data_IF_848855883256
#
_entry.id   IF_848855883256
#
_cell.length_a   1.000
_cell.length_b   1.000
_cell.length_c   1.000
_cell.angle_alpha   90.00
_cell.angle_beta   90.00
_cell.angle_gamma   90.00
#
_symmetry.space_group_name_H-M   'P 1'
#
loop_
_entity.id
_entity.type
_entity.pdbx_description
1 polymer ?
#
# COMPACT_ATOMS: atom_id res chain seq x y z
N UNK A 1 -25.94 -10.77 4.90
CA UNK A 1 -24.90 -10.40 4.30
C UNK A 1 -24.64 -9.00 4.24
N UNK A 2 -25.69 -7.92 4.87
CA UNK A 2 -25.39 -6.55 5.44
C UNK A 2 -24.60 -6.63 6.70
N UNK A 3 -24.50 -7.97 7.13
CA UNK A 3 -23.54 -8.06 9.00
C UNK A 3 -22.47 -7.90 8.55
N UNK A 4 -22.07 -8.45 7.05
CA UNK A 4 -20.13 -8.48 6.84
C UNK A 4 -19.49 -7.43 5.69
N UNK A 5 -20.76 -6.37 5.67
CA UNK A 5 -20.25 -4.91 4.68
C UNK A 5 -20.14 -3.72 5.96
N UNK A 6 -20.54 -3.90 7.16
CA UNK A 6 -21.02 -3.30 8.30
C UNK A 6 -19.67 -3.56 8.88
N UNK A 7 -19.40 -4.50 9.09
CA UNK A 7 -17.70 -5.18 10.12
C UNK A 7 -16.71 -4.58 8.93
N UNK A 8 -16.77 -4.91 7.45
CA UNK A 8 -15.63 -3.84 6.76
C UNK A 8 -15.31 -2.86 7.14
N UNK A 9 -16.65 -1.64 7.60
CA UNK A 9 -16.81 -0.46 7.76
C UNK A 9 -15.86 0.15 8.71
N UNK A 10 -16.32 -0.97 10.11
CA UNK A 10 -16.13 -0.95 11.30
C UNK A 10 -14.32 -0.98 11.33
N UNK A 11 -14.37 -2.39 10.65
CA UNK A 11 -12.58 -2.74 10.79
C UNK A 11 -11.55 -1.54 9.78
N UNK A 12 -12.15 -1.41 8.63
CA UNK A 12 -11.89 -0.34 7.78
C UNK A 12 -11.58 1.40 8.77
N UNK A 13 -12.20 1.70 9.68
CA UNK A 13 -12.14 2.97 10.55
C UNK A 13 -11.41 2.66 11.57
N UNK A 14 -10.99 1.43 12.09
CA UNK A 14 -9.88 1.11 13.01
C UNK A 14 -8.61 1.39 12.56
N UNK A 15 -8.04 1.41 11.57
CA UNK A 15 -6.68 1.48 10.84
C UNK A 15 -6.48 3.02 11.06
N UNK A 16 -6.70 4.55 10.99
CA UNK A 16 -6.12 5.56 11.16
C UNK A 16 -5.82 5.71 12.88
N UNK A 17 -4.47 4.64 12.95
CA UNK A 17 -3.58 5.27 13.96
C UNK A 17 -3.91 6.51 14.26
N UNK A 18 -3.91 7.55 15.61
CA UNK A 18 -3.33 8.80 15.24
C UNK A 18 -1.91 9.41 14.67
N UNK A 19 -2.10 9.96 13.04
CA UNK A 19 -0.60 10.41 12.88
C UNK A 19 0.30 11.63 14.16
N UNK A 20 1.48 11.08 14.18
CA UNK A 20 1.59 11.71 15.33
C UNK A 20 2.35 12.96 14.43
N UNK A 21 1.37 14.19 15.38
CA UNK A 21 0.87 15.73 14.18
C UNK A 21 2.01 16.46 14.93
N UNK A 22 3.33 16.72 14.41
CA UNK A 22 4.62 17.61 14.68
C UNK A 22 3.80 19.22 14.83
N UNK A 23 3.61 19.43 16.16
CA UNK A 23 3.21 20.62 16.61
C UNK A 23 4.65 21.67 16.92
N UNK A 24 4.43 23.27 16.78
CA UNK A 24 5.47 24.06 17.61
C UNK A 24 4.12 25.00 18.36
N UNK A 25 5.28 25.20 19.67
CA UNK A 25 4.37 26.03 20.45
C UNK A 25 5.41 26.76 20.68
N UNK A 26 5.18 28.13 21.46
CA UNK A 26 6.17 29.08 21.66
C UNK A 26 5.90 29.09 23.59
N UNK A 27 6.54 29.30 24.84
CA UNK A 27 6.30 29.79 25.60
C UNK A 27 7.22 30.66 26.49
N UNK A 28 6.76 31.19 27.27
CA UNK A 28 7.81 32.61 27.91
C UNK A 28 8.08 31.79 29.45
N UNK A 29 9.32 32.45 30.12
CA UNK A 29 9.53 31.84 31.05
C UNK A 29 8.79 32.15 32.25
N UNK A 30 7.98 33.24 32.40
CA UNK A 30 7.14 33.61 33.24
C UNK A 30 5.41 33.71 32.81
N UNK A 31 4.62 33.07 33.89
CA UNK A 31 3.41 33.54 33.69
C UNK A 31 2.72 34.52 32.91
N UNK A 32 1.40 34.55 32.28
CA UNK A 32 1.07 35.98 31.85
C UNK A 32 1.88 37.02 31.15
N UNK A 33 2.86 36.28 30.11
CA UNK A 33 3.47 37.04 29.27
C UNK A 33 2.61 38.09 28.65
N UNK A 34 3.34 39.58 28.89
CA UNK A 34 2.37 40.38 28.20
C UNK A 34 2.28 40.73 26.67
N UNK A 35 2.55 39.98 26.10
CA UNK A 35 3.21 40.17 24.49
C UNK A 35 2.66 38.80 24.07
N UNK A 36 2.79 38.46 22.56
CA UNK A 36 2.07 37.70 21.34
C UNK A 36 3.12 37.21 21.10
N UNK A 37 2.69 36.21 20.02
CA UNK A 37 3.91 35.57 18.94
C UNK A 37 3.44 36.17 17.55
N UNK A 38 3.90 37.11 16.96
CA UNK A 38 3.81 37.72 15.88
C UNK A 38 4.38 38.65 15.04
N UNK A 39 4.31 38.55 13.68
CA UNK A 39 4.79 37.80 12.52
C UNK A 39 5.20 36.41 12.70
N UNK A 40 4.63 35.43 12.02
CA UNK A 40 5.12 33.99 12.19
C UNK A 40 5.17 33.20 11.23
N UNK A 41 6.52 33.05 10.51
CA UNK A 41 6.12 32.06 9.33
C UNK A 41 7.27 30.34 9.92
N UNK A 42 6.64 28.95 9.98
CA UNK A 42 7.71 28.07 9.47
C UNK A 42 7.69 27.74 8.46
N UNK A 43 8.91 27.79 7.46
CA UNK A 43 8.97 27.22 6.79
C UNK A 43 9.94 25.98 6.97
N UNK A 44 9.82 24.54 5.67
CA UNK A 44 10.27 23.35 5.31
C UNK A 44 10.75 23.28 4.35
N UNK A 45 11.69 23.68 4.26
CA UNK A 45 12.70 23.14 2.60
C UNK A 45 12.68 21.85 2.33
N UNK A 46 12.00 21.06 1.07
CA UNK A 46 12.22 19.74 1.06
C UNK A 46 13.16 19.66 -0.57
N UNK A 47 13.71 18.41 -0.34
CA UNK A 47 14.98 18.42 -1.75
C UNK A 47 14.35 17.11 -2.03
N UNK A 48 14.40 16.56 -2.97
CA UNK A 48 14.74 15.35 -4.01
C UNK A 48 15.76 14.28 -3.19
N UNK A 49 16.50 14.65 -2.41
CA UNK A 49 17.22 13.98 -1.46
C UNK A 49 16.68 13.41 -0.59
N UNK A 50 15.28 13.59 -0.04
CA UNK A 50 14.30 12.80 0.71
C UNK A 50 15.14 12.89 2.66
N UNK A 51 16.00 13.38 2.90
CA UNK A 51 16.81 13.41 4.08
C UNK A 51 16.28 14.53 5.08
N UNK A 52 16.98 14.96 6.32
CA UNK A 52 16.52 15.82 7.13
C UNK A 52 16.06 16.94 6.51
N UNK A 53 14.81 17.69 6.84
CA UNK A 53 14.61 18.52 6.29
C UNK A 53 15.22 19.95 7.19
N UNK A 54 15.49 21.09 6.14
CA UNK A 54 16.05 22.23 6.85
C UNK A 54 14.70 23.12 6.90
N UNK A 55 14.28 23.20 8.31
CA UNK A 55 13.89 24.34 8.84
C UNK A 55 13.95 25.60 9.29
N UNK A 56 13.71 26.43 8.43
CA UNK A 56 13.28 28.04 9.22
C UNK A 56 12.03 28.10 10.07
N UNK A 57 12.45 28.99 11.30
CA UNK A 57 11.49 29.57 12.42
C UNK A 57 11.86 30.90 12.37
N UNK A 58 10.62 31.76 11.29
CA UNK A 58 10.75 33.13 11.68
C UNK A 58 10.09 33.67 12.55
N UNK A 59 10.28 34.87 13.27
CA UNK A 59 9.20 35.37 14.13
C UNK A 59 9.44 36.56 14.35
N UNK A 60 8.78 37.59 15.20
CA UNK A 60 8.81 38.37 16.14
C UNK A 60 8.04 38.65 17.27
N UNK A 61 8.44 39.25 18.45
CA UNK A 61 7.41 39.56 19.63
C UNK A 61 6.34 40.86 19.30
N UNK A 62 4.92 40.55 19.49
CA UNK A 62 3.98 42.02 19.35
C UNK A 62 3.83 42.31 20.93
N UNK A 63 4.49 43.14 21.03
CA UNK A 63 4.16 44.37 22.08
C UNK A 63 3.19 45.00 22.67
N UNK A 64 2.43 45.24 23.59
CA UNK A 64 1.42 46.12 23.92
C UNK A 64 1.97 47.64 23.64
N UNK A 65 1.06 48.16 22.78
CA UNK A 65 0.94 49.62 23.34
C UNK A 65 0.59 50.57 24.32
N UNK A 66 1.42 50.61 24.79
CA UNK A 66 1.30 51.96 26.01
C UNK A 66 1.54 50.91 27.66
N UNK A 67 1.98 49.46 27.94
CA UNK A 67 2.29 49.47 28.95
C UNK A 67 3.93 49.68 29.06
N UNK A 68 4.19 49.69 30.58
CA UNK A 68 5.63 49.80 30.88
C UNK A 68 6.05 48.83 30.67
N UNK A 69 7.45 48.78 29.46
CA UNK A 69 8.21 47.81 29.21
C UNK A 69 9.48 47.44 29.83
N UNK A 70 9.10 47.77 31.49
CA UNK A 70 10.02 47.41 32.31
C UNK A 70 9.41 46.11 32.88
N UNK A 71 10.79 45.21 33.02
CA UNK A 71 10.03 43.80 33.55
C UNK A 71 9.61 42.54 32.38
N UNK A 72 9.51 43.25 31.41
CA UNK A 72 9.22 42.04 30.09
C UNK A 72 10.04 41.28 29.66
N UNK A 73 11.38 41.65 30.02
CA UNK A 73 12.40 40.65 29.63
C UNK A 73 12.63 39.42 29.97
N UNK A 74 12.52 38.70 29.26
CA UNK A 74 12.36 37.06 29.70
C UNK A 74 12.96 35.68 28.72
N UNK A 75 13.41 34.95 28.86
CA UNK A 75 13.57 33.95 28.25
C UNK A 75 12.15 33.49 27.64
N UNK A 76 12.41 32.89 26.08
CA UNK A 76 11.16 32.25 25.43
C UNK A 76 11.71 30.56 25.58
N UNK A 77 10.77 29.92 25.59
CA UNK A 77 11.00 28.27 24.99
C UNK A 77 10.08 28.23 23.63
N UNK A 78 10.98 27.15 22.74
CA UNK A 78 10.40 26.60 21.95
C UNK A 78 9.80 25.23 21.98
N UNK A 79 8.75 24.32 22.02
CA UNK A 79 8.57 23.02 22.02
C UNK A 79 8.53 22.73 20.48
N UNK A 80 9.75 21.92 19.96
CA UNK A 80 9.44 21.49 18.60
C UNK A 80 9.24 19.92 18.79
N UNK A 81 8.40 19.17 17.61
CA UNK A 81 7.77 17.81 17.84
C UNK A 81 8.82 17.16 17.14
N UNK A 82 9.45 16.07 17.50
CA UNK A 82 10.30 15.34 16.81
C UNK A 82 11.80 15.46 16.96
N UNK A 83 12.73 14.79 16.39
CA UNK A 83 14.14 14.81 17.00
C UNK A 83 14.60 16.17 15.83
N UNK A 84 15.35 17.29 16.05
CA UNK A 84 15.96 18.21 15.58
C UNK A 84 17.59 17.97 15.66
N UNK A 85 18.52 18.17 14.78
CA UNK A 85 19.81 18.16 14.79
C UNK A 85 20.54 19.90 14.12
N UNK A 86 21.75 20.05 14.52
CA UNK A 86 22.41 21.24 14.05
C UNK A 86 23.04 21.46 13.09
N UNK A 87 22.61 22.52 12.12
CA UNK A 87 23.43 22.78 10.65
C UNK A 87 24.68 23.13 11.31
N UNK A 88 25.55 23.62 12.73
CA UNK A 88 26.81 23.87 12.72
C UNK A 88 27.26 22.90 13.51
N UNK A 89 28.30 23.00 13.60
CA UNK A 89 29.05 21.89 14.15
C UNK A 89 28.94 21.64 15.30
N UNK A 90 29.08 20.63 15.81
CA UNK A 90 28.93 20.01 17.41
C UNK A 90 29.11 20.82 18.62
N UNK A 91 28.37 21.14 18.88
CA UNK A 91 28.91 22.24 20.12
C UNK A 91 27.84 21.37 21.95
N UNK A 92 28.67 21.00 22.75
CA UNK A 92 28.35 20.50 23.81
C UNK A 92 27.03 20.65 24.29
N UNK A 93 26.49 19.91 24.50
CA UNK A 93 25.16 20.17 25.13
C UNK A 93 25.02 20.96 26.60
N UNK A 94 23.75 21.87 26.58
CA UNK A 94 23.64 22.30 27.86
C UNK A 94 22.85 21.39 29.07
N UNK A 95 23.58 21.17 29.83
CA UNK A 95 23.60 19.98 31.30
C UNK A 95 22.54 20.39 31.88
N UNK A 96 22.00 21.97 31.59
CA UNK A 96 21.02 22.26 32.59
C UNK A 96 19.42 22.16 32.08
N UNK A 97 19.65 22.00 30.52
CA UNK A 97 18.57 21.81 29.93
C UNK A 97 18.26 20.28 29.96
N UNK A 98 19.46 18.97 29.87
CA UNK A 98 18.86 18.11 30.57
C UNK A 98 18.31 17.47 31.54
N UNK A 99 18.89 17.91 32.55
CA UNK A 99 18.60 18.13 33.89
C UNK A 99 17.23 18.76 33.80
N UNK A 100 16.68 19.68 33.42
CA UNK A 100 15.45 20.22 33.15
C UNK A 100 14.14 19.24 32.46
N UNK A 101 14.34 18.55 31.90
CA UNK A 101 13.66 17.38 31.28
C UNK A 101 13.66 16.61 31.77
N UNK A 102 14.98 15.92 32.75
CA UNK A 102 14.78 14.51 33.55
C UNK A 102 14.31 14.19 34.96
N UNK A 103 14.40 16.04 35.31
CA UNK A 103 13.67 16.08 36.31
C UNK A 103 11.99 16.15 36.42
N UNK A 104 11.76 16.51 34.95
CA UNK A 104 10.10 15.79 34.67
C UNK A 104 9.67 14.52 34.43
N UNK A 105 10.53 13.75 34.29
CA UNK A 105 10.22 12.51 34.04
C UNK A 105 10.83 12.04 32.61
N UNK A 106 11.36 12.94 31.99
CA UNK A 106 11.87 12.45 30.56
C UNK A 106 13.25 11.62 30.23
N UNK A 107 13.31 11.06 29.53
CA UNK A 107 14.98 10.75 28.95
C UNK A 107 15.74 11.44 28.39
N UNK A 108 16.36 12.39 28.34
CA UNK A 108 17.43 13.19 27.67
C UNK A 108 18.08 12.57 26.04
N UNK A 109 18.13 12.41 25.12
CA UNK A 109 18.31 11.24 24.25
C UNK A 109 19.59 12.16 23.09
N UNK A 110 19.43 13.73 23.49
CA UNK A 110 20.67 14.40 22.49
C UNK A 110 20.32 15.46 22.78
N UNK A 111 21.33 17.05 22.35
CA UNK A 111 21.36 17.89 22.58
C UNK A 111 22.00 18.79 21.25
N UNK A 112 22.39 20.26 21.70
CA UNK A 112 23.68 20.63 21.03
C UNK A 112 23.05 22.71 21.03
N UNK A 113 23.71 23.23 19.92
CA UNK A 113 23.29 24.73 19.74
C UNK A 113 22.71 24.73 18.66
N UNK A 114 21.96 25.85 18.31
CA UNK A 114 21.14 26.41 16.96
C UNK A 114 21.40 27.51 16.92
N UNK A 115 21.76 27.90 15.46
CA UNK A 115 22.44 29.24 15.02
C UNK A 115 20.53 30.65 14.72
N UNK A 116 20.93 30.83 15.68
CA UNK A 116 19.76 32.42 15.56
C UNK A 116 20.08 33.59 14.63
N UNK A 117 19.75 33.89 13.81
CA UNK A 117 19.30 35.16 12.80
C UNK A 117 18.65 36.19 13.16
N UNK A 118 18.94 37.60 12.82
CA UNK A 118 17.94 38.60 13.13
C UNK A 118 18.23 39.30 11.62
N UNK A 119 16.81 39.40 11.21
CA UNK A 119 16.39 40.24 9.52
C UNK A 119 15.80 41.21 10.05
N UNK A 120 16.68 42.22 9.19
CA UNK A 120 16.11 43.75 9.52
C UNK A 120 15.32 44.20 7.83
N UNK A 121 13.72 44.18 8.68
CA UNK A 121 12.96 44.02 7.66
C UNK A 121 12.79 45.42 6.17
N UNK A 122 13.83 46.38 6.66
CA UNK A 122 13.66 47.64 5.94
C UNK A 122 15.60 47.47 5.20
N UNK A 123 16.05 46.54 5.77
CA UNK A 123 17.69 46.76 5.41
C UNK A 123 17.55 46.86 3.82
N UNK A 124 18.23 47.41 2.80
CA UNK A 124 18.05 46.86 1.67
C UNK A 124 19.92 46.21 1.26
N UNK A 125 20.10 45.36 -0.07
CA UNK A 125 21.52 45.07 -0.37
C UNK A 125 22.33 44.22 0.61
N UNK A 126 23.38 44.40 0.28
CA UNK A 126 23.83 43.00 1.46
C UNK A 126 23.88 43.06 3.08
N UNK A 127 23.10 44.63 3.45
CA UNK A 127 22.65 44.62 4.77
C UNK A 127 21.63 43.88 4.92
N UNK A 128 20.65 43.83 4.08
CA UNK A 128 19.57 42.94 3.82
C UNK A 128 19.40 41.12 4.48
N UNK A 129 21.10 40.69 4.23
CA UNK A 129 20.74 39.60 4.60
C UNK A 129 20.84 39.27 6.08
N UNK A 130 20.24 37.76 6.36
CA UNK A 130 20.22 37.62 7.94
C UNK A 130 21.07 37.60 8.59
N UNK A 131 21.74 38.03 9.84
CA UNK A 131 22.66 38.62 10.80
C UNK A 131 23.10 37.26 11.86
N UNK A 132 23.99 36.17 11.83
CA UNK A 132 23.75 35.92 13.03
C UNK A 132 24.07 36.90 14.19
N UNK A 133 22.88 36.23 15.59
CA UNK A 133 22.96 37.03 16.83
C UNK A 133 23.22 36.15 17.78
N UNK A 134 23.05 34.75 17.62
CA UNK A 134 22.93 34.05 18.69
C UNK A 134 23.23 32.14 18.22
N UNK A 135 23.62 31.35 19.25
CA UNK A 135 23.44 30.36 19.47
C UNK A 135 22.31 29.67 20.79
N UNK A 136 21.31 28.98 20.19
CA UNK A 136 20.31 28.32 20.86
C UNK A 136 20.39 27.13 21.37
N UNK A 137 20.62 26.82 22.95
CA UNK A 137 20.58 25.89 23.39
C UNK A 137 19.68 24.51 23.05
N UNK A 138 19.66 23.48 23.19
CA UNK A 138 18.31 22.55 22.75
C UNK A 138 18.55 21.42 23.26
N UNK A 139 17.51 20.82 23.59
CA UNK A 139 17.76 19.09 24.36
C UNK A 139 16.68 18.43 23.79
N UNK A 140 16.83 17.24 23.20
CA UNK A 140 15.73 16.21 22.45
C UNK A 140 15.66 15.38 23.91
N UNK A 141 14.18 15.01 23.77
CA UNK A 141 13.54 14.12 24.54
C UNK A 141 12.54 13.10 24.48
N UNK A 142 12.71 11.71 25.04
CA UNK A 142 11.42 10.89 24.88
C UNK A 142 11.23 10.53 26.21
N UNK A 143 10.00 10.39 26.39
CA UNK A 143 8.84 9.62 27.18
C UNK A 143 9.39 8.10 26.93
N UNK A 144 9.88 7.55 28.38
CA UNK A 144 9.65 6.01 28.16
C UNK A 144 8.46 5.85 29.34
N UNK A 145 7.26 4.84 28.47
CA UNK A 145 5.72 4.60 29.31
C UNK A 145 6.16 3.38 29.16
N UNK A 146 6.25 2.35 30.43
CA UNK A 146 6.21 1.44 30.12
C UNK A 146 5.39 0.16 29.58
N UNK A 147 4.03 0.83 29.40
CA UNK A 147 2.44 0.56 29.51
C UNK A 147 2.33 0.72 27.88
N UNK A 148 3.80 1.79 27.00
CA UNK A 148 2.91 2.43 26.02
C UNK A 148 4.46 2.05 24.97
N UNK A 149 5.45 1.72 25.26
CA UNK A 149 6.84 1.55 24.82
C UNK A 149 7.40 3.07 24.65
N UNK A 150 8.41 3.46 24.25
CA UNK A 150 9.43 4.73 23.54
C UNK A 150 8.19 5.86 23.44
N UNK A 151 8.15 6.68 23.48
CA UNK A 151 7.63 7.93 22.65
C UNK A 151 8.20 8.40 21.21
N UNK A 152 7.95 9.03 20.21
CA UNK A 152 8.09 9.89 19.49
C UNK A 152 9.21 10.76 20.01
N UNK A 153 10.07 11.32 20.23
CA UNK A 153 11.33 12.01 20.29
C UNK A 153 10.32 13.54 20.45
N UNK A 154 10.97 14.83 20.92
CA UNK A 154 10.68 15.86 20.99
C UNK A 154 11.91 16.82 21.48
N UNK A 155 11.68 18.04 21.24
CA UNK A 155 13.01 18.73 20.91
C UNK A 155 12.53 20.03 22.40
N UNK A 156 13.13 20.43 23.39
CA UNK A 156 12.93 21.72 24.19
C UNK A 156 14.52 23.02 23.65
N UNK A 157 13.83 23.79 23.41
CA UNK A 157 14.24 24.78 22.57
C UNK A 157 14.61 25.94 23.74
N UNK A 158 15.67 26.54 24.17
CA UNK A 158 15.62 27.47 24.91
C UNK A 158 16.13 28.88 24.48
N UNK A 159 15.71 30.07 24.39
CA UNK A 159 15.58 31.35 23.31
C UNK A 159 16.17 32.38 24.35
N UNK A 160 17.36 32.94 24.71
CA UNK A 160 17.11 33.92 25.67
C UNK A 160 16.95 35.15 24.42
N UNK A 161 16.11 36.06 26.00
CA UNK A 161 16.35 37.38 25.60
C UNK A 161 16.67 38.14 24.93
N UNK A 162 16.45 38.75 23.83
CA UNK A 162 17.08 39.46 22.84
C UNK A 162 16.25 40.98 22.64
N UNK A 163 17.09 42.12 22.82
CA UNK A 163 16.57 43.22 22.49
C UNK A 163 15.50 43.01 20.88
N UNK A 164 16.53 42.79 20.01
CA UNK A 164 16.22 42.78 18.53
C UNK A 164 14.40 42.11 18.45
N UNK A 165 14.19 41.17 19.45
CA UNK A 165 12.62 40.20 19.65
C UNK A 165 11.69 41.10 19.94
N UNK A 166 11.77 42.22 20.60
CA UNK A 166 10.65 43.50 21.16
C UNK A 166 10.63 44.65 20.30
N UNK A 167 11.83 44.22 18.93
CA UNK A 167 11.85 45.17 18.26
C UNK A 167 10.58 45.16 16.46
N UNK A 168 9.81 45.89 16.40
CA UNK A 168 8.86 45.41 15.20
C UNK A 168 9.83 45.60 13.77
N UNK A 169 11.04 46.12 13.95
CA UNK A 169 11.66 46.46 12.63
C UNK A 169 12.40 44.79 12.27
N UNK A 170 12.39 44.19 13.55
CA UNK A 170 13.51 42.56 13.32
C UNK A 170 12.58 41.74 13.33
N UNK A 171 13.09 40.71 12.15
CA UNK A 171 12.62 39.27 12.72
C UNK A 171 13.52 38.39 12.97
N UNK A 172 13.43 37.28 13.93
CA UNK A 172 14.16 36.18 14.13
C UNK A 172 14.09 34.92 13.53
N UNK A 173 15.14 34.71 12.73
CA UNK A 173 15.11 33.08 11.88
C UNK A 173 16.24 32.04 12.78
N UNK A 174 14.94 31.07 13.10
CA UNK A 174 15.92 29.74 13.90
C UNK A 174 15.66 28.91 12.72
N UNK A 175 17.14 28.67 12.50
CA UNK A 175 17.17 27.25 11.68
C UNK A 175 18.32 25.94 12.03
N UNK A 176 17.07 25.05 11.60
CA UNK A 176 17.08 23.68 12.21
C UNK A 176 16.75 22.40 10.99
N UNK A 177 17.88 21.61 11.14
CA UNK A 177 17.23 20.50 10.55
C UNK A 177 16.63 19.00 11.70
N UNK A 178 15.25 18.73 10.58
CA UNK A 178 14.71 17.72 11.57
C UNK A 178 14.17 16.63 10.69
N UNK A 179 14.19 15.46 11.15
CA UNK A 179 14.08 14.40 10.67
C UNK A 179 12.87 13.96 10.98
N UNK A 180 12.49 13.36 10.27
CA UNK A 180 10.63 12.34 10.28
C UNK A 180 9.61 13.23 10.24
N UNK A 181 9.84 14.58 9.53
CA UNK A 181 8.49 15.65 8.95
C UNK A 181 8.08 14.81 7.11
N UNK A 182 9.21 14.11 6.54
CA UNK A 182 8.75 13.54 5.76
C UNK A 182 8.61 12.00 5.61
N UNK A 183 7.47 11.60 5.59
CA UNK A 183 7.29 10.23 5.54
C UNK A 183 7.10 9.22 4.11
N UNK A 184 7.21 7.56 3.99
CA UNK A 184 7.13 7.62 2.86
C UNK A 184 5.65 6.70 2.87
N UNK A 185 5.17 7.09 2.09
CA UNK A 185 3.45 6.44 2.00
C UNK A 185 3.92 5.48 1.02
N UNK A 186 3.47 4.56 1.45
CA UNK A 186 3.04 3.15 0.84
C UNK A 186 2.27 3.12 -0.63
N UNK A 187 2.71 2.89 -1.41
CA UNK A 187 2.01 3.10 -2.83
C UNK A 187 2.27 1.15 -3.16
N UNK A 188 1.43 0.59 -4.34
CA UNK A 188 1.58 -0.33 -4.54
C UNK A 188 2.70 -0.24 -5.87
N UNK A 189 3.56 -1.51 -6.30
CA UNK A 189 4.66 -1.64 -6.72
C UNK A 189 4.67 -1.11 -8.35
N UNK A 190 3.12 -1.35 -8.55
CA UNK A 190 2.92 -0.54 -10.21
C UNK A 190 3.08 0.62 -9.89
N UNK A 191 2.48 1.57 -9.28
CA UNK A 191 2.53 2.42 -8.91
C UNK A 191 4.06 3.50 -8.87
N UNK A 192 4.75 2.44 -7.85
CA UNK A 192 6.02 3.17 -7.56
C UNK A 192 6.96 3.36 -8.53
N UNK A 193 6.77 2.34 -9.76
CA UNK A 193 7.66 2.19 -10.91
C UNK A 193 7.07 3.18 -12.17
N UNK A 194 6.02 3.70 -11.69
CA UNK A 194 5.54 4.81 -12.99
C UNK A 194 5.41 5.91 -12.68
N UNK A 195 4.86 6.77 -11.63
CA UNK A 195 5.20 7.47 -10.68
C UNK A 195 5.83 7.76 -9.60
N UNK A 196 6.93 7.12 -9.16
CA UNK A 196 7.96 7.61 -8.46
C UNK A 196 7.39 7.07 -6.83
N UNK A 197 8.48 7.24 -5.78
CA UNK A 197 7.87 7.09 -4.27
C UNK A 197 7.15 8.14 -4.13
N UNK A 198 6.28 7.75 -3.04
CA UNK A 198 5.26 9.38 -2.84
C UNK A 198 5.92 9.31 -0.96
N UNK A 199 5.88 10.35 -0.87
CA UNK A 199 5.89 11.37 0.31
C UNK A 199 4.91 11.93 0.76
N UNK A 200 4.91 12.06 2.19
CA UNK A 200 3.93 12.92 3.02
C UNK A 200 4.59 13.48 3.67
N UNK A 201 4.39 14.96 3.69
CA UNK A 201 5.21 15.57 4.16
C UNK A 201 3.95 16.93 5.47
N UNK A 202 4.15 16.60 6.47
CA UNK A 202 3.55 17.23 7.89
C UNK A 202 3.87 18.21 8.27
N UNK A 203 3.40 19.30 8.55
CA UNK A 203 3.82 20.50 9.70
C UNK A 203 2.64 21.05 10.12
N UNK A 204 2.82 21.35 11.34
CA UNK A 204 1.68 21.47 12.12
C UNK A 204 1.64 23.06 13.39
N UNK A 205 1.42 23.28 13.60
CA UNK A 205 1.10 24.42 14.84
C UNK A 205 0.22 23.68 15.92
N UNK A 206 0.46 24.38 17.09
CA UNK A 206 -0.79 24.19 18.20
C UNK A 206 -1.49 22.55 18.39
N UNK A 207 -0.47 21.66 18.01
CA UNK A 207 -0.61 20.52 18.16
C UNK A 207 -0.62 19.73 19.62
N UNK A 208 -0.90 19.34 20.33
CA UNK A 208 -0.80 18.94 22.04
C UNK A 208 -0.77 17.44 21.78
N UNK A 209 -1.09 16.68 20.97
CA UNK A 209 -1.72 15.17 21.52
C UNK A 209 -0.28 14.17 21.57
N UNK A 210 0.98 14.38 20.75
CA UNK A 210 1.81 13.80 20.95
C UNK A 210 2.89 13.78 22.31
N UNK A 211 2.98 12.25 22.64
CA UNK A 211 2.98 11.64 23.93
C UNK A 211 4.07 12.77 25.08
N UNK A 212 5.14 12.83 24.53
CA UNK A 212 6.33 13.64 25.22
C UNK A 212 5.90 15.38 24.85
N UNK A 213 4.67 15.72 23.96
CA UNK A 213 4.31 16.92 23.82
C UNK A 213 3.43 17.20 24.81
N UNK A 214 2.48 16.47 25.04
CA UNK A 214 1.12 16.68 26.11
C UNK A 214 1.84 17.44 27.47
N UNK A 215 2.55 16.11 28.21
CA UNK A 215 2.41 16.68 29.63
C UNK A 215 3.71 17.48 29.48
N UNK A 216 4.72 18.39 28.75
CA UNK A 216 5.59 19.52 28.62
C UNK A 216 4.73 20.45 28.17
N UNK A 217 3.69 20.69 27.29
CA UNK A 217 2.33 22.05 27.41
C UNK A 217 1.58 21.61 28.45
N UNK A 218 0.99 20.81 29.32
CA UNK A 218 0.36 20.59 30.31
C UNK A 218 1.12 21.20 31.29
N UNK A 219 2.21 20.95 32.02
CA UNK A 219 3.08 21.40 32.90
C UNK A 219 3.29 23.20 32.71
N UNK A 220 3.81 23.81 31.53
CA UNK A 220 3.81 25.32 31.13
C UNK A 220 2.61 25.92 30.19
N UNK A 221 1.13 25.46 30.57
CA UNK A 221 0.43 25.89 29.73
C UNK A 221 -0.45 27.53 30.40
N UNK A 222 0.08 27.75 31.43
CA UNK A 222 0.09 29.26 31.02
C UNK A 222 0.89 30.14 31.37
N UNK A 223 2.26 29.36 30.47
CA UNK A 223 2.86 30.70 29.81
C UNK A 223 2.87 30.34 28.40
N UNK A 224 2.21 29.73 27.88
CA UNK A 224 2.12 29.53 26.31
C UNK A 224 1.75 30.67 25.53
N UNK A 225 2.36 31.19 24.37
CA UNK A 225 2.59 32.26 23.84
C UNK A 225 1.03 32.05 23.14
N UNK A 226 0.56 33.08 23.03
CA UNK A 226 -0.56 33.11 21.83
C UNK A 226 -0.02 33.80 20.37
N UNK A 227 -0.95 33.46 19.34
CA UNK A 227 -0.25 34.18 18.17
C UNK A 227 -0.99 35.91 17.99
N UNK A 228 -0.24 36.94 17.49
CA UNK A 228 -0.93 37.97 17.43
C UNK A 228 -2.18 37.72 16.40
N UNK A 229 -2.42 38.95 16.28
CA UNK A 229 -3.02 39.13 14.91
C UNK A 229 -2.37 39.45 13.70
N UNK A 230 -1.49 39.64 13.52
CA UNK A 230 -0.20 39.37 12.68
C UNK A 230 -0.09 38.30 12.04
N UNK A 231 -0.13 38.39 10.08
CA UNK A 231 -0.07 37.29 9.83
C UNK A 231 0.66 36.13 10.60
N UNK A 232 0.63 34.80 10.33
CA UNK A 232 1.35 33.68 10.62
C UNK A 232 0.76 32.84 9.85
N UNK A 233 2.14 31.68 9.46
CA UNK A 233 2.05 30.75 8.31
C UNK A 233 2.41 29.54 8.07
N UNK A 234 2.65 28.51 7.60
CA UNK A 234 3.10 27.20 7.27
C UNK A 234 3.29 27.07 6.33
N UNK A 235 4.59 27.00 6.06
CA UNK A 235 5.64 26.77 4.51
C UNK A 235 6.16 25.71 3.80
N UNK A 236 5.59 25.19 3.05
CA UNK A 236 6.33 24.08 2.55
C UNK A 236 7.17 25.00 1.04
N UNK A 237 8.49 24.62 0.99
CA UNK A 237 9.30 24.73 -0.36
C UNK A 237 9.98 23.46 -0.77
N UNK A 238 9.34 23.18 -1.77
CA UNK A 238 9.80 22.22 -2.87
C UNK A 238 11.19 22.65 -3.95
N UNK A 239 11.99 22.26 -3.74
CA UNK A 239 12.89 22.51 -4.72
C UNK A 239 12.36 21.46 -5.91
N UNK A 240 13.37 22.18 -6.87
CA UNK A 240 13.14 21.53 -8.55
C UNK A 240 11.55 20.69 -9.01
N UNK A 241 11.11 21.82 -8.77
CA UNK A 241 9.44 22.29 -9.34
C UNK A 241 9.53 21.32 -10.43
N UNK A 242 10.34 20.94 -12.01
CA UNK A 242 10.24 20.55 -12.69
C UNK A 242 9.93 18.61 -12.77
N UNK A 243 10.69 18.05 -11.77
CA UNK A 243 10.46 16.51 -11.44
C UNK A 243 9.48 16.51 -9.72
N UNK A 244 8.77 17.48 -9.90
CA UNK A 244 7.68 17.17 -8.52
C UNK A 244 6.89 17.21 -8.84
N UNK A 245 5.98 16.08 -8.45
CA UNK A 245 4.77 16.40 -8.39
C UNK A 245 3.91 15.97 -7.23
N UNK A 246 2.91 16.54 -6.98
CA UNK A 246 2.20 16.95 -5.68
C UNK A 246 0.78 16.34 -6.25
N UNK A 247 0.52 15.44 -5.62
CA UNK A 247 -1.20 14.69 -5.66
C UNK A 247 -1.82 14.89 -4.69
N UNK A 248 -1.79 15.82 -3.72
CA UNK A 248 -2.73 15.93 -2.14
C UNK A 248 -2.33 17.03 -1.49
N UNK A 249 -2.95 18.04 -1.14
CA UNK A 249 -2.73 18.97 -0.25
C UNK A 249 -4.20 19.15 0.48
N UNK A 250 -4.00 19.26 2.02
CA UNK A 250 -4.78 19.35 3.19
C UNK A 250 -4.12 19.98 4.44
N UNK A 251 -4.95 21.59 4.35
CA UNK A 251 -6.87 21.26 4.42
C UNK A 251 -6.67 21.67 2.48
N UNK A 252 -7.77 21.98 2.14
CA UNK A 252 -7.86 22.44 1.05
C UNK A 252 -8.21 24.43 0.55
N UNK A 253 -7.89 25.04 2.02
CA UNK A 253 -7.58 25.91 1.84
C UNK A 253 -6.33 26.84 1.39
N UNK A 254 -5.72 25.85 2.10
CA UNK A 254 -4.07 26.32 1.48
C UNK A 254 -3.96 26.45 0.24
N UNK A 255 -3.05 27.54 -0.15
CA UNK A 255 -2.70 28.22 -1.02
C UNK A 255 -1.44 27.14 -2.09
N UNK A 256 -1.11 26.67 -3.49
CA UNK A 256 -0.10 26.43 -3.87
C UNK A 256 0.15 27.00 -4.77
N UNK A 257 1.07 27.66 -4.73
CA UNK A 257 1.89 28.53 -6.39
C UNK A 257 3.88 28.59 -6.60
N UNK A 258 4.25 28.94 -7.59
CA UNK A 258 5.08 28.65 -7.79
C UNK A 258 6.23 29.93 -6.85
N UNK A 259 7.27 29.83 -6.71
CA UNK A 259 8.21 30.87 -5.70
C UNK A 259 8.26 32.26 -6.63
N UNK A 260 8.32 33.08 -6.10
CA UNK A 260 8.37 35.10 -6.77
C UNK A 260 10.09 34.66 -7.02
N UNK A 261 10.96 34.35 -5.83
CA UNK A 261 12.66 34.36 -5.78
C UNK A 261 12.92 33.76 -6.03
N UNK A 262 12.58 32.55 -6.04
CA UNK A 262 13.25 31.16 -6.93
C UNK A 262 12.39 30.29 -7.33
N UNK A 263 13.99 30.17 -8.51
CA UNK A 263 13.36 29.75 -10.21
C UNK A 263 13.78 28.27 -9.84
N UNK A 264 12.25 27.11 -10.20
CA UNK A 264 12.45 25.97 -10.19
C UNK A 264 11.83 25.31 -8.69
N UNK A 265 11.21 26.55 -7.41
CA UNK A 265 10.68 25.96 -6.58
C UNK A 265 9.05 26.38 -6.01
N UNK A 266 8.58 25.31 -6.10
CA UNK A 266 7.06 25.56 -5.93
C UNK A 266 6.44 25.63 -3.83
N UNK A 267 5.81 26.50 -4.23
CA UNK A 267 5.28 26.53 -2.81
C UNK A 267 4.17 26.64 -2.37
N UNK A 268 3.67 25.51 -1.08
CA UNK A 268 2.72 25.37 -0.38
C UNK A 268 2.53 25.85 0.73
N UNK A 269 1.34 26.87 1.13
CA UNK A 269 1.43 27.68 2.45
C UNK A 269 0.00 27.52 2.90
N UNK A 270 -0.26 27.72 4.01
CA UNK A 270 -1.38 27.76 5.05
C UNK A 270 -1.42 28.56 5.80
N UNK A 271 -1.95 29.84 6.04
CA UNK A 271 -2.21 30.52 6.91
C UNK A 271 -3.10 30.59 8.13
N UNK A 272 -2.15 30.66 9.18
CA UNK A 272 -2.98 30.26 10.61
C UNK A 272 -3.61 31.31 11.01
N UNK A 273 -4.56 30.74 11.90
CA UNK A 273 -5.72 31.60 12.12
C UNK A 273 -5.07 32.13 13.59
N UNK A 274 -5.38 33.26 14.39
CA UNK A 274 -5.29 33.64 15.12
C UNK A 274 -6.67 33.27 16.14
N UNK A 275 -6.14 31.60 16.55
CA UNK A 275 -7.81 31.68 17.45
C UNK A 275 -7.53 31.74 19.04
N UNK A 276 -8.23 31.95 19.31
CA UNK A 276 -8.33 32.02 21.20
C UNK A 276 -8.25 30.59 21.23
N UNK A 277 -7.10 29.80 21.70
CA UNK A 277 -7.15 28.25 22.37
C UNK A 277 -5.92 27.63 21.17
N UNK A 278 -5.79 25.99 21.48
CA UNK A 278 -5.06 25.22 20.98
C UNK A 278 -5.59 24.24 20.18
N UNK A 279 -6.21 25.16 18.78
CA UNK A 279 -6.38 24.41 17.65
C UNK A 279 -5.87 23.93 16.72
N UNK A 280 -5.31 22.35 16.91
CA UNK A 280 -4.14 22.41 15.58
C UNK A 280 -4.68 22.43 14.49
N UNK A 281 -3.73 23.32 13.45
CA UNK A 281 -3.64 23.62 12.57
C UNK A 281 -2.60 23.12 11.73
N UNK A 282 -2.57 22.18 10.48
CA UNK A 282 -1.40 21.77 10.01
C UNK A 282 -1.47 21.29 8.45
N UNK A 283 -0.41 21.67 8.08
CA UNK A 283 -0.22 21.68 6.53
C UNK A 283 0.07 20.11 6.00
N UNK A 284 -0.87 19.30 5.15
CA UNK A 284 -0.38 18.05 4.46
C UNK A 284 -0.03 17.99 3.55
N UNK A 285 1.01 17.63 3.15
CA UNK A 285 1.39 17.27 1.33
C UNK A 285 2.19 16.35 0.89
N UNK A 286 1.15 16.26 0.24
CA UNK A 286 1.45 14.27 -0.45
C UNK A 286 2.37 14.86 -1.69
N UNK A 287 3.36 14.26 -2.02
CA UNK A 287 3.98 14.54 -2.91
C UNK A 287 5.15 13.57 -3.43
N UNK A 288 5.96 13.38 -4.82
CA UNK A 288 7.16 12.43 -5.19
C UNK A 288 7.74 13.34 -6.26
N UNK A 289 9.00 12.87 -6.21
CA UNK A 289 10.20 13.34 -7.20
C UNK A 289 10.06 12.25 -8.11
N UNK A 290 10.06 12.86 -9.36
CA UNK A 290 10.64 11.44 -10.84
C UNK A 290 11.30 11.94 -11.49
N UNK A 291 12.44 10.95 -11.64
CA UNK A 291 13.45 11.03 -12.59
C UNK A 291 13.14 10.90 -14.14
N UNK A 292 13.67 11.90 -14.72
CA UNK A 292 13.83 11.38 -16.35
C UNK A 292 13.34 10.19 -17.15
N UNK A 293 14.13 8.94 -16.12
CA UNK A 293 13.86 7.75 -16.32
C UNK A 293 12.77 6.78 -16.09
N UNK A 294 11.98 7.33 -15.72
CA UNK A 294 10.56 7.11 -15.30
C UNK A 294 9.80 7.53 -16.21
N UNK A 295 9.56 9.03 -16.38
CA UNK A 295 9.24 9.40 -17.61
C UNK A 295 9.28 8.46 -18.71
N UNK A 296 10.78 8.10 -19.20
CA UNK A 296 10.84 7.27 -20.59
C UNK A 296 9.84 5.79 -19.91
N UNK A 297 10.36 5.32 -19.31
CA UNK A 297 9.76 4.33 -18.80
C UNK A 297 8.10 3.99 -19.35
N UNK A 298 7.49 5.11 -19.07
CA UNK A 298 6.14 5.34 -19.22
C UNK A 298 5.38 5.00 -20.95
N UNK A 299 6.67 5.43 -21.88
CA UNK A 299 6.65 5.34 -23.01
C UNK A 299 7.31 4.19 -23.80
N UNK A 300 8.67 3.97 -23.29
CA UNK A 300 9.17 2.84 -23.57
C UNK A 300 8.31 1.36 -23.48
N UNK A 301 7.68 0.81 -22.19
CA UNK A 301 7.14 -0.05 -21.83
C UNK A 301 5.96 -0.18 -22.82
N UNK A 302 4.86 0.50 -23.38
CA UNK A 302 4.06 0.90 -24.59
C UNK A 302 4.59 0.21 -26.13
N UNK A 303 5.76 0.72 -26.13
CA UNK A 303 6.49 1.00 -27.43
C UNK A 303 6.99 -0.40 -26.99
N UNK A 304 7.90 -0.91 -26.32
CA UNK A 304 8.05 -2.84 -25.89
C UNK A 304 7.53 -3.28 -26.47
N UNK A 305 6.05 -3.44 -25.75
CA UNK A 305 4.73 -4.66 -25.74
C UNK A 305 3.93 -4.61 -27.02
N UNK A 306 4.16 -2.98 -28.10
CA UNK A 306 3.95 -2.88 -29.15
C UNK A 306 4.86 -3.54 -30.11
N UNK A 307 5.87 -3.36 -30.19
CA UNK A 307 7.24 -4.00 -31.16
C UNK A 307 6.94 -5.62 -30.37
N UNK A 308 6.79 -5.97 -29.18
CA UNK A 308 7.04 -7.74 -28.65
C UNK A 308 5.38 -8.30 -29.41
N UNK A 309 4.65 -7.44 -29.25
CA UNK A 309 3.07 -8.05 -30.28
C UNK A 309 3.39 -9.09 -31.09
N UNK A 310 4.22 -8.43 -32.28
CA UNK A 310 4.29 -9.16 -33.16
C UNK A 310 5.25 -10.57 -33.00
N UNK A 311 6.40 -10.98 -32.06
CA UNK A 311 7.10 -11.67 -31.68
C UNK A 311 6.45 -12.57 -30.24
N UNK A 312 5.45 -12.13 -29.89
CA UNK A 312 4.77 -13.05 -28.80
C UNK A 312 3.99 -14.13 -29.39
N UNK A 313 2.93 -13.44 -30.78
CA UNK A 313 1.70 -14.79 -31.26
C UNK A 313 2.61 -15.39 -31.82
N UNK A 314 3.45 -16.30 -32.13
CA UNK A 314 3.86 -17.51 -32.88
C UNK A 314 4.35 -17.88 -31.80
N UNK A 315 4.74 -17.46 -30.36
CA UNK A 315 5.45 -18.34 -29.24
C UNK A 315 4.01 -18.47 -28.01
N UNK A 316 3.41 -17.69 -28.21
CA UNK A 316 2.05 -17.99 -27.20
C UNK A 316 0.73 -18.92 -28.04
N UNK A 317 0.96 -18.84 -29.47
CA UNK A 317 0.24 -19.82 -30.19
C UNK A 317 0.46 -21.61 -30.25
N UNK A 318 2.28 -21.55 -30.22
CA UNK A 318 2.44 -22.97 -29.98
C UNK A 318 2.40 -23.71 -28.40
N UNK A 319 2.39 -22.71 -27.72
CA UNK A 319 2.88 -23.24 -26.19
C UNK A 319 0.85 -23.44 -25.90
N UNK A 320 -0.05 -22.36 -26.10
CA UNK A 320 -1.29 -22.24 -25.89
C UNK A 320 -1.76 -23.50 -25.89
N UNK A 321 -1.93 -23.84 -27.36
CA UNK A 321 -2.41 -25.09 -28.14
C UNK A 321 -2.37 -26.59 -27.60
N UNK A 322 -1.28 -26.86 -26.40
CA UNK A 322 -0.91 -28.38 -26.28
C UNK A 322 -1.40 -28.00 -24.58
N UNK A 323 -1.15 -26.71 -24.00
CA UNK A 323 -1.52 -26.63 -22.39
C UNK A 323 -3.34 -26.31 -22.31
N UNK A 324 -4.04 -25.60 -23.94
CA UNK A 324 -5.38 -25.72 -23.78
C UNK A 324 -6.05 -26.86 -23.82
N UNK A 325 -5.59 -27.55 -24.69
CA UNK A 325 -6.32 -28.73 -25.12
C UNK A 325 -5.77 -30.15 -23.90
N UNK A 326 -5.30 -29.60 -23.23
CA UNK A 326 -4.61 -30.47 -21.63
C UNK A 326 -5.41 -30.23 -20.67
N UNK A 327 -5.82 -29.05 -20.25
CA UNK A 327 -6.65 -28.46 -19.88
C UNK A 327 -8.62 -28.50 -20.00
N UNK A 328 -8.84 -28.28 -21.55
CA UNK A 328 -10.26 -28.73 -21.34
C UNK A 328 -10.86 -30.52 -21.53
N UNK A 329 -9.94 -31.08 -21.30
CA UNK A 329 -10.45 -32.57 -21.13
C UNK A 329 -10.30 -32.65 -19.96
N UNK A 330 -9.52 -32.02 -18.96
CA UNK A 330 -10.02 -32.68 -17.61
C UNK A 330 -10.48 -31.37 -17.00
N UNK A 331 -11.25 -30.20 -17.26
CA UNK A 331 -12.21 -29.58 -16.20
C UNK A 331 -13.68 -29.87 -17.05
N UNK A 332 -14.83 -30.12 -16.30
CA UNK A 332 -15.88 -30.10 -16.58
C UNK A 332 -16.47 -29.37 -15.81
N UNK A 333 -17.28 -28.06 -16.43
CA UNK A 333 -18.45 -27.39 -16.21
C UNK A 333 -19.75 -28.12 -16.25
N UNK A 334 -20.22 -28.73 -14.88
CA UNK A 334 -21.52 -29.66 -15.09
C UNK A 334 -21.85 -28.79 -13.67
N UNK A 335 -24.10 -27.74 -13.97
CA UNK A 335 -24.64 -27.55 -12.46
C UNK A 335 -24.76 -28.63 -11.51
N UNK A 336 -24.97 -30.05 -11.99
CA UNK A 336 -25.14 -31.20 -11.20
C UNK A 336 -24.20 -31.97 -11.14
N UNK A 337 -23.27 -32.05 -10.08
CA UNK A 337 -22.39 -32.95 -9.80
C UNK A 337 -22.50 -34.33 -10.05
N UNK A 338 -22.78 -35.19 -11.39
CA UNK A 338 -22.47 -36.44 -12.23
C UNK A 338 -21.58 -36.09 -13.32
N UNK A 339 -20.63 -36.76 -13.26
CA UNK A 339 -20.13 -36.70 -14.81
C UNK A 339 -20.76 -38.17 -15.23
N UNK A 340 -21.03 -37.97 -16.13
CA UNK A 340 -21.55 -39.07 -17.01
C UNK A 340 -20.71 -39.22 -17.31
N UNK A 341 -21.00 -40.87 -17.65
CA UNK A 341 -19.68 -41.92 -17.81
C UNK A 341 -20.08 -41.90 -19.13
N UNK A 342 -19.35 -42.01 -20.44
CA UNK A 342 -19.75 -41.87 -21.55
C UNK A 342 -19.89 -43.74 -22.18
N UNK A 343 -20.56 -43.79 -22.87
CA UNK A 343 -20.89 -44.91 -23.30
C UNK A 343 -21.20 -45.54 -25.29
N UNK A 344 -20.50 -46.10 -25.77
CA UNK A 344 -21.04 -46.31 -27.19
C UNK A 344 -21.03 -47.93 -27.52
N UNK A 345 -21.86 -48.01 -28.63
CA UNK A 345 -21.96 -49.56 -28.86
C UNK A 345 -23.11 -49.89 -27.83
N UNK A 346 -23.34 -51.71 -27.91
CA UNK A 346 -24.05 -52.79 -26.87
C UNK A 346 -22.83 -53.04 -26.09
N UNK A 347 -23.30 -52.90 -25.24
CA UNK A 347 -22.50 -53.34 -23.97
C UNK A 347 -23.54 -54.70 -23.09
N UNK A 348 -23.08 -55.63 -23.50
CA UNK A 348 -23.49 -56.87 -22.80
C UNK A 348 -23.08 -57.01 -21.65
N UNK A 349 -24.07 -57.47 -20.44
CA UNK A 349 -23.78 -57.55 -18.95
C UNK A 349 -24.18 -59.08 -18.77
N UNK A 350 -23.02 -59.50 -17.76
CA UNK A 350 -23.26 -60.81 -17.57
C UNK A 350 -23.89 -61.43 -17.36
N UNK A 351 -25.10 -60.88 -16.88
CA UNK A 351 -26.62 -61.07 -16.27
C UNK A 351 -27.04 -61.73 -17.83
N UNK A 352 -27.22 -61.10 -19.05
CA UNK A 352 -27.54 -61.37 -20.47
C UNK A 352 -26.83 -62.42 -21.38
N UNK A 353 -25.21 -62.85 -20.95
CA UNK A 353 -24.60 -63.74 -21.15
C UNK A 353 -24.93 -64.77 -20.61
N UNK A 354 -25.28 -65.27 -19.38
CA UNK A 354 -25.10 -66.35 -18.48
C UNK A 354 -26.88 -66.69 -18.80
N UNK A 355 -27.75 -65.50 -19.80
CA UNK A 355 -29.12 -66.43 -20.11
C UNK A 355 -28.87 -66.93 -21.53
N UNK A 356 -27.32 -67.15 -22.61
CA UNK A 356 -27.72 -67.39 -23.70
C UNK A 356 -26.35 -69.16 -23.08
N UNK A 357 -27.51 -70.01 -23.49
CA UNK A 357 -26.62 -71.77 -23.17
C UNK A 357 -26.53 -71.87 -24.48
N UNK A 358 -25.22 -72.51 -25.01
CA UNK A 358 -24.57 -73.08 -25.89
C UNK A 358 -25.76 -74.35 -26.21
N UNK A 359 -26.14 -74.59 -27.39
CA UNK A 359 -27.08 -75.99 -27.78
C UNK A 359 -28.13 -75.57 -27.84
N UNK A 360 -28.71 -74.65 -27.03
CA UNK A 360 -30.36 -74.61 -26.76
C UNK A 360 -31.04 -73.06 -27.09
N UNK A 361 -29.88 -71.97 -27.40
CA UNK A 361 -30.36 -71.12 -27.68
C UNK A 361 -30.46 -71.01 -29.25
N UNK A 362 -31.85 -70.08 -30.01
CA UNK A 362 -31.44 -69.58 -31.33
C UNK A 362 -31.41 -68.47 -31.54
N UNK A 363 -30.69 -67.96 -32.78
CA UNK A 363 -30.46 -66.71 -33.33
C UNK A 363 -31.54 -65.72 -33.11
N UNK A 364 -32.53 -65.98 -33.17
CA UNK A 364 -33.57 -64.75 -32.91
C UNK A 364 -33.75 -64.94 -31.42
N UNK A 365 -33.55 -65.57 -30.28
CA UNK A 365 -33.28 -64.91 -29.12
C UNK A 365 -32.66 -64.28 -28.40
N UNK A 366 -31.25 -64.78 -29.64
CA UNK A 366 -29.96 -63.69 -29.41
C UNK A 366 -30.18 -62.50 -29.19
N UNK A 367 -31.19 -62.62 -30.54
CA UNK A 367 -31.28 -60.62 -31.17
C UNK A 367 -32.12 -60.05 -30.21
N UNK A 368 -33.31 -61.12 -29.85
CA UNK A 368 -33.94 -60.27 -28.87
C UNK A 368 -33.22 -60.27 -27.37
N UNK A 369 -32.10 -61.12 -26.90
CA UNK A 369 -31.71 -60.81 -25.55
C UNK A 369 -30.62 -59.69 -25.53
N UNK A 370 -29.60 -59.45 -26.84
CA UNK A 370 -28.94 -58.95 -26.90
C UNK A 370 -28.68 -57.33 -27.67
N UNK A 371 -29.93 -57.45 -28.97
CA UNK A 371 -30.59 -56.44 -29.56
C UNK A 371 -29.73 -56.09 -30.85
N UNK A 372 -30.80 -55.77 -32.15
CA UNK A 372 -30.13 -55.85 -33.14
C UNK A 372 -29.02 -55.05 -34.17
N UNK A 373 -28.28 -54.67 -33.32
CA UNK A 373 -27.08 -54.04 -33.49
C UNK A 373 -25.60 -54.81 -33.17
N UNK A 374 -25.28 -55.77 -34.45
CA UNK A 374 -25.05 -56.89 -34.20
C UNK A 374 -23.96 -56.46 -35.45
N UNK A 375 -22.42 -56.79 -35.38
CA UNK A 375 -21.79 -56.78 -36.65
C UNK A 375 -22.07 -58.70 -36.86
N UNK A 376 -22.33 -58.66 -38.31
CA UNK A 376 -22.51 -60.55 -38.80
C UNK A 376 -21.45 -60.45 -39.30
N UNK A 377 -20.95 -61.44 -38.81
CA UNK A 377 -19.43 -61.80 -39.73
C UNK A 377 -19.75 -63.98 -40.48
N UNK A 378 -20.10 -63.58 -41.95
CA UNK A 378 -20.17 -64.81 -42.40
C UNK A 378 -18.81 -65.64 -43.13
N UNK A 379 -18.50 -66.73 -42.76
CA UNK A 379 -17.57 -67.44 -43.51
C UNK A 379 -18.13 -67.68 -45.19
N UNK A 380 -17.51 -67.00 -45.78
CA UNK A 380 -17.58 -67.17 -47.31
C UNK A 380 -18.06 -68.82 -48.04
N UNK A 381 -16.81 -69.87 -46.75
CA UNK A 381 -16.81 -70.72 -47.46
C UNK A 381 -17.89 -71.87 -46.65
N UNK A 382 -18.59 -71.56 -45.48
CA UNK A 382 -19.29 -72.61 -44.56
C UNK A 382 -20.94 -71.64 -44.05
N UNK A 383 -21.97 -71.44 -45.67
CA UNK A 383 -22.79 -70.87 -45.08
C UNK A 383 -23.74 -71.22 -44.05
N UNK A 384 -23.54 -72.39 -42.96
CA UNK A 384 -24.12 -72.39 -41.54
C UNK A 384 -23.34 -72.03 -40.67
N UNK A 385 -22.42 -72.12 -41.10
CA UNK A 385 -21.90 -70.97 -39.45
C UNK A 385 -21.31 -69.44 -39.91
N UNK A 386 -22.04 -68.53 -38.65
CA UNK A 386 -22.34 -67.31 -38.63
C UNK A 386 -21.69 -66.90 -37.46
N UNK A 387 -21.17 -65.60 -37.34
CA UNK A 387 -20.73 -65.17 -35.88
C UNK A 387 -21.19 -63.66 -35.74
N UNK A 388 -21.86 -63.85 -34.45
CA UNK A 388 -22.56 -62.55 -34.05
C UNK A 388 -21.18 -61.85 -33.31
N UNK A 389 -20.99 -60.62 -33.39
CA UNK A 389 -20.11 -59.58 -32.97
C UNK A 389 -20.73 -58.41 -32.39
N UNK A 390 -21.08 -58.51 -30.99
CA UNK A 390 -21.31 -57.25 -30.57
C UNK A 390 -20.03 -56.40 -30.03
N UNK A 391 -19.97 -55.34 -29.83
CA UNK A 391 -19.05 -54.33 -29.73
C UNK A 391 -19.45 -53.28 -28.87
N UNK A 392 -18.89 -53.11 -27.76
CA UNK A 392 -19.55 -51.59 -26.92
C UNK A 392 -18.24 -51.13 -26.14
N UNK A 393 -18.48 -49.99 -25.81
CA UNK A 393 -17.02 -49.28 -24.45
C UNK A 393 -17.52 -48.76 -23.36
N UNK A 394 -17.14 -48.12 -22.59
CA UNK A 394 -17.60 -47.63 -21.32
C UNK A 394 -16.40 -46.58 -20.70
N UNK A 395 -16.03 -45.30 -20.40
CA UNK A 395 -14.99 -44.33 -20.18
C UNK A 395 -15.46 -44.43 -18.86
N UNK A 396 -15.06 -44.32 -17.93
CA UNK A 396 -15.45 -43.91 -16.40
C UNK A 396 -13.96 -43.01 -15.81
N UNK A 397 -14.62 -41.85 -15.26
CA UNK A 397 -13.66 -40.59 -14.78
C UNK A 397 -12.88 -41.78 -13.27
N UNK A 398 -11.57 -41.35 -13.41
CA UNK A 398 -10.53 -42.04 -12.71
C UNK A 398 -10.37 -40.75 -11.48
N UNK A 399 -10.74 -41.02 -10.04
CA UNK A 399 -10.46 -40.10 -8.78
C UNK A 399 -10.87 -38.43 -9.24
N UNK A 400 -12.12 -38.25 -8.73
CA UNK A 400 -12.64 -37.32 -8.41
C UNK A 400 -12.71 -36.03 -7.50
N UNK A 401 -12.02 -34.80 -7.87
CA UNK A 401 -11.63 -33.50 -6.95
C UNK A 401 -12.95 -32.18 -7.69
N UNK A 402 -13.57 -32.43 -6.14
CA UNK A 402 -15.01 -31.37 -6.63
C UNK A 402 -14.55 -29.69 -5.51
N UNK A 403 -14.76 -28.83 -6.48
CA UNK A 403 -14.34 -27.80 -5.98
C UNK A 403 -15.92 -27.12 -6.47
N UNK A 404 -16.72 -26.81 -5.54
CA UNK A 404 -17.90 -26.48 -6.06
C UNK A 404 -18.83 -27.00 -7.12
N UNK A 405 -18.92 -26.26 -8.13
CA UNK A 405 -19.07 -26.48 -9.51
C UNK A 405 -18.36 -27.02 -10.71
N UNK A 406 -17.22 -26.86 -10.61
CA UNK A 406 -16.12 -27.76 -11.18
C UNK A 406 -15.75 -28.86 -10.50
N UNK A 407 -15.53 -30.00 -11.39
CA UNK A 407 -14.47 -31.27 -11.41
C UNK A 407 -13.61 -31.18 -12.28
N UNK A 408 -12.55 -31.81 -11.23
CA UNK A 408 -11.34 -31.96 -11.92
C UNK A 408 -11.10 -33.56 -11.96
N UNK A 409 -10.76 -33.99 -13.47
CA UNK A 409 -10.61 -35.50 -13.19
C UNK A 409 -9.34 -35.49 -13.52
N UNK A 410 -8.59 -37.10 -13.02
CA UNK A 410 -7.45 -37.35 -13.10
C UNK A 410 -6.97 -37.96 -14.25
N UNK A 411 -7.57 -38.86 -14.82
CA UNK A 411 -8.02 -39.17 -15.93
C UNK A 411 -8.96 -40.26 -16.59
N UNK A 412 -9.27 -41.18 -17.40
CA UNK A 412 -10.08 -41.94 -17.86
C UNK A 412 -9.90 -43.41 -17.88
N UNK A 413 -10.69 -44.16 -17.29
CA UNK A 413 -10.24 -45.46 -17.49
C UNK A 413 -11.51 -46.18 -18.49
N UNK A 414 -11.14 -46.86 -19.49
CA UNK A 414 -11.87 -47.54 -20.80
C UNK A 414 -11.76 -48.51 -20.69
N UNK A 415 -13.10 -49.37 -20.69
CA UNK A 415 -13.54 -50.34 -20.55
C UNK A 415 -14.00 -50.72 -22.11
N UNK A 416 -13.39 -51.93 -22.91
CA UNK A 416 -13.81 -52.29 -24.45
C UNK A 416 -14.84 -53.95 -24.28
N UNK A 417 -15.91 -53.78 -24.44
CA UNK A 417 -16.26 -55.14 -24.44
C UNK A 417 -16.59 -55.77 -25.61
N UNK A 418 -15.92 -56.84 -26.00
CA UNK A 418 -16.36 -57.75 -27.32
C UNK A 418 -16.86 -59.07 -27.34
N UNK A 419 -18.08 -59.15 -27.40
CA UNK A 419 -18.54 -60.48 -27.68
C UNK A 419 -19.05 -60.89 -29.00
N UNK A 420 -18.10 -62.23 -29.02
CA UNK A 420 -18.50 -62.67 -30.30
C UNK A 420 -19.49 -64.28 -29.76
N UNK A 421 -20.62 -64.58 -30.93
CA UNK A 421 -21.17 -65.85 -30.31
C UNK A 421 -21.64 -66.42 -31.77
N UNK A 422 -20.61 -67.68 -31.84
CA UNK A 422 -20.82 -68.81 -32.54
C UNK A 422 -22.03 -69.55 -32.68
N UNK A 423 -22.43 -69.47 -33.78
CA UNK A 423 -23.94 -70.19 -34.49
C UNK A 423 -23.89 -71.15 -35.69
N UNK A 424 -23.85 -72.24 -35.60
CA UNK A 424 -23.93 -73.31 -36.34
C UNK A 424 -25.29 -73.81 -36.19
N UNK A 425 -26.13 -74.20 -38.18
CA UNK A 425 -26.95 -74.45 -38.22
C UNK A 425 -28.41 -73.68 -37.10
N UNK A 426 -28.20 -72.45 -37.22
CA UNK A 426 -29.39 -71.77 -36.27
C UNK A 426 -29.55 -72.03 -34.75
N UNK A 427 -28.16 -72.70 -34.47
CA UNK A 427 -27.77 -72.09 -32.90
C UNK A 427 -26.80 -72.04 -32.18
N UNK A 428 -26.64 -71.25 -30.91
CA UNK A 428 -25.56 -71.39 -30.52
C UNK A 428 -24.50 -72.01 -30.12
N UNK A 429 -23.39 -72.14 -30.84
CA UNK A 429 -22.13 -73.37 -30.50
C UNK A 429 -21.12 -72.75 -29.13
N UNK A 430 -21.02 -71.51 -29.56
CA UNK A 430 -19.79 -71.06 -28.63
C UNK A 430 -19.94 -69.43 -28.37
N UNK A 431 -19.80 -68.96 -27.23
CA UNK A 431 -19.60 -67.69 -26.54
C UNK A 431 -18.30 -67.21 -25.93
N UNK A 432 -17.68 -66.72 -26.73
CA UNK A 432 -16.31 -66.15 -26.20
C UNK A 432 -16.88 -64.56 -25.92
N UNK A 433 -16.71 -64.11 -24.71
CA UNK A 433 -16.48 -62.76 -24.41
C UNK A 433 -14.76 -62.12 -23.80
N UNK A 434 -14.48 -61.22 -24.38
CA UNK A 434 -13.33 -60.42 -24.44
C UNK A 434 -13.36 -59.30 -23.67
N UNK A 435 -12.79 -58.60 -22.53
CA UNK A 435 -12.98 -57.58 -22.04
C UNK A 435 -11.52 -56.98 -21.72
N UNK A 436 -11.23 -55.62 -22.56
CA UNK A 436 -10.26 -54.96 -22.02
C UNK A 436 -10.13 -53.74 -21.63
N UNK A 437 -9.06 -53.27 -20.75
CA UNK A 437 -9.42 -52.27 -19.73
C UNK A 437 -8.24 -51.32 -20.24
N UNK A 438 -7.84 -50.08 -20.39
CA UNK A 438 -7.11 -49.65 -21.33
C UNK A 438 -7.34 -48.11 -19.97
N UNK A 439 -6.31 -47.21 -19.74
CA UNK A 439 -6.16 -45.84 -19.26
C UNK A 439 -5.98 -45.22 -20.36
N UNK A 440 -6.56 -43.81 -20.65
CA UNK A 440 -6.31 -42.39 -21.32
C UNK A 440 -6.69 -41.61 -20.67
N UNK A 441 -5.96 -40.52 -21.43
CA UNK A 441 -5.86 -39.24 -21.06
C UNK A 441 -6.69 -37.87 -21.88
N UNK A 442 -7.94 -39.19 -22.41
CA UNK A 442 -9.18 -38.47 -23.06
C UNK A 442 -9.93 -39.56 -23.31
N UNK A 443 -11.58 -39.31 -23.04
CA UNK A 443 -12.85 -40.74 -23.40
C UNK A 443 -13.20 -40.69 -24.63
N UNK A 444 -11.94 -40.88 -25.26
CA UNK A 444 -12.48 -41.53 -27.09
C UNK A 444 -12.53 -43.01 -26.95
N UNK A 445 -13.06 -43.62 -28.32
CA UNK A 445 -13.32 -44.69 -28.77
C UNK A 445 -11.50 -45.59 -28.67
N UNK A 446 -11.50 -46.44 -28.40
CA UNK A 446 -10.61 -47.46 -28.41
C UNK A 446 -10.36 -47.39 -29.88
N UNK A 447 -8.98 -47.63 -30.28
CA UNK A 447 -8.74 -47.62 -31.92
C UNK A 447 -8.19 -49.00 -31.91
#
# INVERSE_FOLDING_TARGET
MLFRVALFLVIGSLAAAPRPALAQMFFAAKPDAPFTVGPLTVRATVTPALGPVDVSVLWSLDMPSGKNRGGIEQDLFLLWPGEISSPIDKKPNDKTLEQYVEQRGFAATGGGRLPLYALNLYAQGADAAPKLVGELPFVTFVQDSHALGLSPPASWIRIPWMPQMADRVFMMELRMRVAGIIKPKRVGWIESVFAGDRHELQLSFHEVRDRPVFPMYAEHRDRALRLADAPAELVAHFAQSDSLRIAEIYPPTSIRRLSETLETTEVVSLFLGATEGTVPQHLEVQFGYYSRLQGLLLVAIPLLLLAAGPALGPILGRAASRVIAGLTARIQWTPRGVGRSRHGGVLLGREVLERIKPGVTTVEEVLALCGPEVEEQQRLDDADHRTLVYRGWRAEPMTRRLIGWLSIVQGWNIVSHEVRIEVERGVVKNVQAHVRRNRSARPEPPA
#
